data_IF_234914595197
#
_entry.id   IF_234914595197
#
_cell.length_a   1.000
_cell.length_b   1.000
_cell.length_c   1.000
_cell.angle_alpha   90.00
_cell.angle_beta   90.00
_cell.angle_gamma   90.00
#
_symmetry.space_group_name_H-M   'P 1'
#
loop_
_entity.id
_entity.type
_entity.pdbx_description
1 polymer ?
#
# COMPACT_ATOMS: atom_id res chain seq x y z
N UNK A 1 -12.78 -72.81 -18.11
CA UNK A 1 -13.23 -72.17 -19.49
C UNK A 1 -13.63 -70.71 -18.53
N UNK A 2 -13.57 -70.00 -19.26
CA UNK A 2 -12.21 -69.49 -19.93
C UNK A 2 -12.04 -67.95 -18.93
N UNK A 3 -10.99 -67.75 -18.19
CA UNK A 3 -10.38 -66.19 -17.90
C UNK A 3 -10.02 -65.50 -18.80
N UNK A 4 -11.16 -63.83 -19.38
CA UNK A 4 -10.56 -63.02 -20.09
C UNK A 4 -9.46 -62.99 -19.15
N UNK A 5 -7.99 -62.99 -19.51
CA UNK A 5 -7.14 -61.88 -19.18
C UNK A 5 -6.61 -60.75 -19.39
N UNK A 6 -7.23 -59.74 -18.56
CA UNK A 6 -7.27 -58.19 -18.84
C UNK A 6 -5.94 -58.22 -18.46
N UNK A 7 -5.60 -57.19 -19.77
CA UNK A 7 -4.42 -57.03 -20.16
C UNK A 7 -3.96 -55.77 -19.12
N UNK A 8 -2.84 -55.92 -18.70
CA UNK A 8 -2.18 -54.87 -17.75
C UNK A 8 -1.84 -53.29 -17.60
N UNK A 9 -3.06 -53.44 -16.64
CA UNK A 9 -3.38 -51.49 -16.06
C UNK A 9 -2.13 -51.67 -15.21
N UNK A 10 -1.19 -51.23 -15.68
CA UNK A 10 0.51 -50.47 -14.89
C UNK A 10 0.42 -49.27 -14.72
N UNK A 11 0.35 -48.30 -14.04
CA UNK A 11 -0.07 -46.78 -13.33
C UNK A 11 1.48 -46.55 -14.03
N UNK A 12 0.52 -45.42 -15.37
CA UNK A 12 1.31 -44.63 -15.96
C UNK A 12 2.59 -43.72 -15.41
N UNK A 13 2.37 -43.43 -14.07
CA UNK A 13 3.23 -42.90 -13.21
C UNK A 13 2.66 -43.02 -11.50
N UNK A 14 3.76 -43.44 -10.75
CA UNK A 14 3.32 -43.88 -9.32
C UNK A 14 4.47 -43.49 -8.44
N UNK A 15 4.31 -42.11 -7.59
CA UNK A 15 5.52 -41.20 -6.77
C UNK A 15 4.71 -41.73 -5.51
N UNK A 16 5.21 -41.47 -4.36
CA UNK A 16 4.87 -41.19 -2.95
C UNK A 16 5.43 -39.47 -2.40
N UNK A 17 3.98 -38.73 -3.44
CA UNK A 17 4.00 -37.71 -2.70
C UNK A 17 3.94 -36.86 -1.50
N UNK A 18 4.68 -36.23 -1.00
CA UNK A 18 4.25 -35.76 0.72
C UNK A 18 3.09 -34.33 0.21
N UNK A 19 2.26 -33.85 1.16
CA UNK A 19 1.65 -32.91 1.39
C UNK A 19 3.20 -31.56 2.09
N UNK A 20 3.38 -30.62 1.07
CA UNK A 20 3.95 -29.65 1.83
C UNK A 20 3.44 -28.81 2.19
N UNK A 21 3.99 -27.45 3.44
CA UNK A 21 3.11 -26.61 3.52
C UNK A 21 2.46 -25.71 2.22
N UNK A 22 2.89 -25.65 1.28
CA UNK A 22 2.05 -24.98 0.09
C UNK A 22 1.11 -25.96 -0.81
N UNK A 23 1.17 -27.40 -0.11
CA UNK A 23 -0.19 -28.01 -0.84
C UNK A 23 0.56 -29.27 -1.36
N UNK A 24 -0.68 -30.40 -2.09
CA UNK A 24 0.43 -31.32 -2.86
C UNK A 24 0.87 -30.81 -4.56
N UNK A 25 2.10 -31.03 -4.64
CA UNK A 25 2.75 -30.50 -6.42
C UNK A 25 2.71 -31.54 -7.30
N UNK A 26 2.73 -31.66 -8.50
CA UNK A 26 3.05 -32.51 -8.99
C UNK A 26 4.60 -32.44 -9.18
N UNK A 27 5.36 -33.76 -9.00
CA UNK A 27 6.52 -34.36 -9.80
C UNK A 27 6.89 -33.19 -10.97
N UNK A 28 8.54 -33.18 -10.92
CA UNK A 28 8.48 -32.51 -12.18
C UNK A 28 8.65 -33.72 -13.45
N UNK A 29 9.15 -34.70 -13.40
CA UNK A 29 9.02 -35.23 -14.43
C UNK A 29 7.30 -35.47 -14.82
N UNK A 30 6.37 -35.99 -14.04
CA UNK A 30 4.72 -36.04 -14.44
C UNK A 30 4.13 -34.75 -14.88
N UNK A 31 4.85 -33.28 -14.85
CA UNK A 31 4.22 -31.90 -15.19
C UNK A 31 5.04 -31.62 -16.45
N UNK A 32 6.44 -32.12 -16.83
CA UNK A 32 6.69 -32.26 -17.91
C UNK A 32 6.09 -32.81 -19.18
N UNK A 33 5.99 -34.20 -18.88
CA UNK A 33 5.28 -35.17 -19.45
C UNK A 33 3.66 -35.26 -19.19
N UNK A 34 3.06 -34.34 -18.68
CA UNK A 34 1.31 -34.34 -19.06
C UNK A 34 0.63 -32.73 -19.62
N UNK A 35 2.26 -32.05 -19.26
CA UNK A 35 1.59 -30.52 -19.67
C UNK A 35 2.85 -30.01 -20.05
N UNK A 36 1.76 -28.86 -21.57
CA UNK A 36 2.72 -27.74 -22.07
C UNK A 36 2.96 -26.72 -21.71
N UNK A 37 4.17 -25.83 -21.32
CA UNK A 37 4.49 -24.80 -20.64
C UNK A 37 3.67 -23.37 -21.22
N UNK A 38 2.81 -23.64 -22.30
CA UNK A 38 2.43 -22.73 -22.96
C UNK A 38 0.62 -22.87 -22.65
N UNK A 39 0.13 -23.51 -21.91
CA UNK A 39 -1.33 -23.45 -21.92
C UNK A 39 -1.68 -23.81 -20.47
N UNK A 40 -2.80 -22.47 -20.20
CA UNK A 40 -3.66 -23.00 -18.74
C UNK A 40 -4.55 -24.37 -18.99
N UNK A 41 -3.88 -24.61 -17.99
CA UNK A 41 -4.66 -26.29 -17.82
C UNK A 41 -5.40 -26.33 -16.16
N UNK A 42 -7.23 -26.89 -16.66
CA UNK A 42 -7.88 -26.84 -15.44
C UNK A 42 -8.22 -27.81 -14.73
N UNK A 43 -8.30 -28.49 -13.51
CA UNK A 43 -8.51 -29.25 -13.00
C UNK A 43 -9.68 -29.77 -12.70
N UNK A 44 -10.90 -30.19 -12.12
CA UNK A 44 -11.95 -30.63 -11.71
C UNK A 44 -11.48 -31.46 -10.30
N UNK A 45 -11.77 -30.73 -9.41
CA UNK A 45 -11.69 -31.55 -8.40
C UNK A 45 -12.35 -31.98 -7.51
N UNK A 46 -12.70 -33.76 -7.38
CA UNK A 46 -13.82 -34.23 -6.76
C UNK A 46 -13.32 -35.25 -5.47
N UNK A 47 -14.02 -34.98 -4.54
CA UNK A 47 -13.71 -35.51 -3.02
C UNK A 47 -14.89 -36.55 -3.02
N UNK A 48 -14.65 -37.85 -2.65
CA UNK A 48 -16.08 -38.73 -2.29
C UNK A 48 -16.31 -38.42 -0.96
N UNK A 49 -17.88 -38.90 -0.81
CA UNK A 49 -18.16 -38.76 0.56
C UNK A 49 -17.68 -39.35 1.22
N UNK A 50 -16.87 -40.65 0.98
CA UNK A 50 -16.17 -41.13 2.40
C UNK A 50 -14.52 -40.79 2.44
N UNK A 51 -13.99 -39.81 1.64
CA UNK A 51 -13.11 -38.84 1.93
C UNK A 51 -11.81 -39.63 1.80
N UNK A 52 -11.48 -41.05 1.09
CA UNK A 52 -10.98 -41.70 1.11
C UNK A 52 -9.97 -41.27 -0.38
N UNK A 53 -10.31 -40.69 -1.00
CA UNK A 53 -9.38 -39.87 -2.67
C UNK A 53 -9.60 -39.12 -2.40
N UNK A 54 -8.87 -38.52 -3.43
CA UNK A 54 -9.05 -37.27 -4.50
C UNK A 54 -8.88 -37.34 -5.83
N UNK A 55 -9.88 -37.04 -6.31
CA UNK A 55 -9.76 -37.41 -8.40
C UNK A 55 -9.75 -35.90 -9.02
N UNK A 56 -8.59 -35.94 -8.96
CA UNK A 56 -8.10 -34.65 -10.50
C UNK A 56 -8.83 -35.17 -11.89
N UNK A 57 -9.72 -34.68 -12.35
CA UNK A 57 -9.84 -34.74 -14.27
C UNK A 57 -9.71 -33.41 -14.88
N UNK A 58 -8.73 -33.38 -15.73
CA UNK A 58 -8.37 -32.80 -16.80
C UNK A 58 -10.10 -31.92 -17.12
N UNK A 59 -9.88 -30.74 -17.34
CA UNK A 59 -11.11 -30.01 -18.14
C UNK A 59 -10.28 -29.56 -19.27
N UNK A 60 -11.52 -28.86 -20.06
CA UNK A 60 -11.18 -28.14 -21.50
C UNK A 60 -11.76 -26.99 -21.36
N UNK A 61 -11.37 -25.82 -21.81
CA UNK A 61 -12.12 -24.35 -21.31
C UNK A 61 -13.21 -24.58 -21.86
N UNK A 62 -14.13 -25.53 -23.24
CA UNK A 62 -15.67 -25.65 -22.91
C UNK A 62 -16.19 -25.90 -21.61
N UNK A 63 -15.11 -26.64 -21.03
CA UNK A 63 -16.08 -27.81 -19.75
C UNK A 63 -15.62 -26.79 -18.90
N UNK A 64 -14.82 -26.00 -18.60
CA UNK A 64 -14.94 -25.18 -17.55
C UNK A 64 -15.83 -23.87 -17.64
N UNK A 65 -16.46 -23.51 -18.79
CA UNK A 65 -17.48 -22.47 -18.93
C UNK A 65 -18.81 -23.49 -18.46
N UNK A 66 -19.02 -24.37 -19.34
CA UNK A 66 -20.01 -25.52 -18.77
C UNK A 66 -20.33 -25.64 -17.39
N UNK A 67 -19.54 -25.86 -16.63
CA UNK A 67 -19.29 -26.54 -15.37
C UNK A 67 -19.47 -25.53 -14.27
N UNK A 68 -18.88 -24.05 -14.44
CA UNK A 68 -19.15 -23.03 -13.94
C UNK A 68 -20.34 -22.65 -13.68
N UNK A 69 -21.08 -22.50 -14.81
CA UNK A 69 -22.57 -21.84 -15.26
C UNK A 69 -23.61 -22.77 -14.54
N UNK A 70 -23.34 -24.22 -14.49
CA UNK A 70 -23.99 -25.15 -13.83
C UNK A 70 -23.80 -25.00 -12.20
N UNK A 71 -22.95 -24.59 -11.38
CA UNK A 71 -22.39 -24.61 -10.02
C UNK A 71 -22.73 -23.57 -9.79
N UNK A 72 -23.30 -22.28 -10.42
CA UNK A 72 -23.83 -21.17 -9.97
C UNK A 72 -25.35 -21.49 -9.68
N UNK A 73 -26.04 -21.99 -10.52
CA UNK A 73 -27.50 -22.91 -10.62
C UNK A 73 -28.13 -23.70 -9.45
N UNK A 74 -26.82 -24.20 -8.44
CA UNK A 74 -27.19 -25.55 -7.43
C UNK A 74 -26.97 -24.94 -5.94
N UNK A 75 -27.04 -23.25 -5.72
CA UNK A 75 -27.23 -22.98 -4.19
C UNK A 75 -28.17 -23.59 -3.78
N UNK A 76 -29.06 -23.61 -2.66
CA UNK A 76 -30.20 -23.53 -2.15
C UNK A 76 -29.79 -21.89 -1.45
N UNK A 77 -31.03 -21.38 -1.81
CA UNK A 77 -31.91 -20.22 -1.10
C UNK A 77 -31.73 -19.94 -0.06
N UNK A 78 -30.50 -19.02 0.63
CA UNK A 78 -31.43 -18.79 2.03
C UNK A 78 -31.43 -17.11 2.15
N UNK A 79 -32.75 -16.44 2.94
CA UNK A 79 -33.12 -15.75 2.04
C UNK A 79 -32.87 -14.45 3.28
N UNK A 80 -32.00 -13.51 2.90
CA UNK A 80 -32.72 -11.90 3.44
C UNK A 80 -32.52 -11.20 2.32
N UNK A 81 -32.97 -9.99 2.58
CA UNK A 81 -33.22 -8.82 1.76
C UNK A 81 -32.39 -7.94 1.27
N UNK A 82 -32.29 -6.70 0.62
CA UNK A 82 -31.36 -6.59 -0.47
C UNK A 82 -30.23 -5.03 0.18
N UNK A 83 -29.23 -5.19 -0.29
CA UNK A 83 -28.35 -3.88 -0.89
C UNK A 83 -27.28 -3.82 -2.37
N UNK A 84 -27.37 -3.30 -2.63
CA UNK A 84 -27.00 -2.92 -3.85
C UNK A 84 -25.35 -3.34 -5.04
N UNK A 85 -24.86 -3.13 -5.95
CA UNK A 85 -23.39 -4.23 -6.60
C UNK A 85 -22.24 -3.89 -6.25
N UNK A 86 -21.60 -4.92 -5.74
CA UNK A 86 -20.41 -4.90 -6.63
C UNK A 86 -18.94 -4.62 -4.99
N UNK A 87 -19.22 -5.80 -4.63
CA UNK A 87 -18.38 -6.48 -3.18
C UNK A 87 -17.95 -8.06 -3.91
N UNK A 88 -16.60 -8.36 -4.35
CA UNK A 88 -16.22 -9.31 -4.68
C UNK A 88 -15.64 -9.66 -2.98
N UNK A 89 -16.34 -11.10 -2.80
CA UNK A 89 -16.17 -11.22 -1.04
C UNK A 89 -14.53 -11.89 -1.39
N UNK A 90 -13.81 -11.52 -0.63
CA UNK A 90 -12.43 -12.03 0.08
C UNK A 90 -12.95 -13.00 0.39
N UNK A 91 -11.95 -14.39 0.27
CA UNK A 91 -12.52 -15.46 0.60
C UNK A 91 -12.07 -15.20 1.66
N UNK A 92 -13.15 -15.28 2.68
CA UNK A 92 -12.56 -15.23 4.34
C UNK A 92 -11.85 -16.50 5.10
N UNK A 93 -10.55 -15.84 5.06
CA UNK A 93 -9.62 -16.82 5.73
C UNK A 93 -9.96 -16.61 7.41
N UNK A 94 -10.07 -17.48 8.74
CA UNK A 94 -10.58 -17.64 9.81
C UNK A 94 -10.27 -15.92 10.11
N UNK A 95 -11.16 -14.99 10.96
CA UNK A 95 -11.04 -13.85 11.60
C UNK A 95 -10.19 -14.16 12.23
N UNK A 96 -8.69 -13.94 12.35
CA UNK A 96 -7.62 -13.95 13.25
C UNK A 96 -8.22 -13.00 14.66
N UNK A 97 -8.41 -13.23 15.74
CA UNK A 97 -8.53 -12.10 16.56
C UNK A 97 -7.30 -11.62 16.85
N UNK A 98 -6.82 -10.52 16.26
CA UNK A 98 -5.73 -9.64 15.83
C UNK A 98 -6.32 -8.35 15.13
N UNK A 99 -4.74 -7.77 15.10
CA UNK A 99 -4.87 -6.59 14.03
C UNK A 99 -4.88 -6.79 12.43
N UNK A 100 -6.11 -6.23 12.01
CA UNK A 100 -6.09 -6.93 10.74
C UNK A 100 -5.29 -5.42 9.36
N UNK A 101 -4.74 -5.88 8.25
CA UNK A 101 -4.64 -4.78 7.68
C UNK A 101 -5.86 -3.33 7.25
N UNK A 102 -5.51 -2.43 6.87
CA UNK A 102 -6.50 -1.20 6.66
C UNK A 102 -6.06 -1.06 5.23
N UNK A 103 -6.98 -2.14 4.42
CA UNK A 103 -6.67 -2.21 2.92
C UNK A 103 -7.10 -0.62 2.21
N UNK A 104 -7.93 0.04 2.54
CA UNK A 104 -8.91 0.76 2.00
C UNK A 104 -8.03 2.72 2.04
N UNK A 105 -6.74 2.46 3.13
CA UNK A 105 -6.01 3.46 3.40
C UNK A 105 -4.32 3.25 3.37
N UNK A 106 -4.43 2.03 2.37
CA UNK A 106 -2.84 1.80 1.17
C UNK A 106 -3.17 1.88 0.24
N UNK A 107 -4.12 1.59 -0.32
CA UNK A 107 -4.65 1.61 -2.18
C UNK A 107 -5.56 2.41 -2.03
N UNK A 108 -5.27 3.74 -1.90
CA UNK A 108 -6.01 4.92 -1.92
C UNK A 108 -5.58 5.37 -3.66
N UNK A 109 -4.62 4.87 -4.35
CA UNK A 109 -4.28 4.89 -5.75
C UNK A 109 -4.76 3.95 -6.29
N UNK A 110 -5.56 4.10 -7.51
CA UNK A 110 -5.94 2.33 -8.20
C UNK A 110 -4.58 2.21 -9.04
N UNK A 111 -4.41 0.83 -9.28
CA UNK A 111 -3.19 0.70 -9.84
C UNK A 111 -3.09 -1.09 -10.62
N UNK A 112 -2.45 -1.68 -11.46
CA UNK A 112 -2.61 -2.63 -12.36
C UNK A 112 -2.48 -3.83 -11.24
N UNK A 113 -1.48 -3.70 -11.40
CA UNK A 113 -1.05 -5.01 -9.76
C UNK A 113 -1.62 -5.11 -8.58
N UNK A 114 -2.94 -4.43 -8.00
CA UNK A 114 -3.22 -4.20 -6.26
C UNK A 114 -3.56 -5.56 -6.26
N UNK A 115 -4.60 -6.03 -7.04
CA UNK A 115 -5.21 -7.46 -6.67
C UNK A 115 -4.24 -8.35 -6.26
N UNK A 116 -3.23 -8.44 -6.90
CA UNK A 116 -1.86 -9.47 -6.77
C UNK A 116 -1.52 -9.03 -5.91
N UNK A 117 -0.89 -7.91 -5.12
CA UNK A 117 0.04 -7.85 -4.22
C UNK A 117 -0.66 -7.47 -2.85
N UNK A 118 -2.11 -7.45 -2.67
CA UNK A 118 -2.91 -7.33 -1.26
C UNK A 118 -2.54 -8.89 -0.77
N UNK A 119 -2.32 -10.55 -1.36
CA UNK A 119 -2.67 -11.16 -0.69
C UNK A 119 -0.81 -11.19 -0.34
N UNK A 120 -0.06 -10.97 -1.01
CA UNK A 120 1.70 -10.84 -0.24
C UNK A 120 2.33 -9.49 0.97
N UNK A 121 0.90 -8.79 0.28
CA UNK A 121 1.28 -7.79 2.27
C UNK A 121 0.60 -8.33 3.07
N UNK A 122 -0.73 -9.28 3.08
CA UNK A 122 -1.41 -9.30 3.82
C UNK A 122 -0.94 -10.91 4.44
N UNK A 123 -0.02 -11.24 3.76
CA UNK A 123 0.43 -12.67 4.16
C UNK A 123 1.99 -12.09 5.13
N UNK A 124 2.60 -10.34 4.40
CA UNK A 124 3.98 -10.48 5.52
C UNK A 124 3.30 -9.10 6.61
N UNK A 125 2.00 -8.81 6.28
CA UNK A 125 1.71 -8.58 7.55
C UNK A 125 1.09 -9.32 9.01
N UNK A 126 0.92 -10.50 8.69
CA UNK A 126 0.55 -11.24 9.75
C UNK A 126 2.21 -11.89 10.22
N UNK A 127 2.94 -11.99 9.32
CA UNK A 127 4.68 -12.46 9.51
C UNK A 127 4.94 -11.20 10.91
N UNK A 128 4.67 -9.98 10.46
CA UNK A 128 5.01 -8.44 11.73
C UNK A 128 4.65 -8.93 12.78
N UNK A 129 3.21 -9.71 12.59
CA UNK A 129 2.46 -10.33 14.00
C UNK A 129 2.86 -11.51 14.78
N UNK A 130 3.49 -12.23 14.36
CA UNK A 130 4.63 -13.36 14.75
C UNK A 130 5.01 -13.31 15.73
N UNK A 131 5.22 -13.62 16.92
CA UNK A 131 6.32 -13.93 18.16
C UNK A 131 6.92 -15.10 18.45
N UNK A 132 8.12 -15.15 18.04
CA UNK A 132 9.43 -14.08 17.77
C UNK A 132 8.59 -13.53 16.47
N UNK A 133 8.86 -12.36 16.49
CA UNK A 133 9.16 -11.54 15.02
C UNK A 133 10.36 -11.87 13.89
N UNK A 134 10.03 -12.31 12.86
CA UNK A 134 10.86 -12.93 11.86
C UNK A 134 11.33 -11.45 11.10
N UNK A 135 11.97 -10.71 11.54
CA UNK A 135 12.00 -9.18 10.68
C UNK A 135 12.20 -9.50 9.37
N UNK A 136 12.88 -10.77 8.53
CA UNK A 136 14.06 -10.87 7.05
C UNK A 136 12.59 -11.22 6.58
N UNK A 137 11.74 -12.36 7.16
CA UNK A 137 10.60 -13.19 6.71
C UNK A 137 9.92 -12.04 5.78
N UNK A 138 9.36 -11.14 7.18
CA UNK A 138 8.25 -10.07 6.88
C UNK A 138 8.86 -8.95 5.63
N UNK A 139 9.73 -8.70 5.71
CA UNK A 139 10.21 -7.66 4.96
C UNK A 139 10.57 -8.50 4.10
N UNK A 140 11.28 -9.67 3.34
CA UNK A 140 11.46 -10.50 2.42
C UNK A 140 10.15 -10.57 1.56
N UNK A 141 9.09 -10.68 2.05
CA UNK A 141 7.82 -10.52 0.92
C UNK A 141 7.00 -9.24 0.75
N UNK A 142 8.06 -8.17 1.49
CA UNK A 142 7.49 -6.78 0.77
C UNK A 142 8.44 -6.59 -0.08
N UNK A 143 9.57 -7.06 -0.16
CA UNK A 143 10.41 -7.07 -0.79
C UNK A 143 10.28 -7.14 -2.41
N UNK A 144 9.72 -8.59 -2.09
CA UNK A 144 9.03 -9.14 -3.45
C UNK A 144 7.87 -9.17 -4.00
N UNK A 145 6.98 -8.25 -2.89
CA UNK A 145 5.63 -7.68 -3.88
C UNK A 145 6.37 -6.02 -4.24
N UNK A 146 7.50 -5.81 -3.82
CA UNK A 146 7.73 -4.67 -4.67
C UNK A 146 8.78 -5.09 -5.96
N UNK A 147 9.44 -5.86 -6.13
CA UNK A 147 10.60 -6.46 -6.88
C UNK A 147 9.55 -7.06 -8.45
N UNK A 148 8.67 -8.02 -7.99
CA UNK A 148 7.84 -8.78 -8.94
C UNK A 148 6.72 -7.98 -9.66
N UNK A 149 6.51 -6.75 -9.24
CA UNK A 149 5.48 -5.89 -9.69
C UNK A 149 5.79 -4.80 -9.71
N UNK A 150 6.94 -3.91 -10.06
CA UNK A 150 7.38 -2.67 -11.16
C UNK A 150 7.12 -3.27 -12.20
N UNK A 151 6.61 -2.40 -12.74
CA UNK A 151 6.49 -2.63 -14.49
C UNK A 151 7.65 -1.12 -15.18
N UNK A 152 7.17 -1.24 -16.50
CA UNK A 152 8.09 0.09 -17.40
C UNK A 152 7.00 1.33 -16.51
N UNK A 153 5.84 1.33 -16.50
CA UNK A 153 5.55 2.42 -16.08
C UNK A 153 5.65 2.94 -14.39
N UNK A 154 5.94 3.89 -14.84
CA UNK A 154 6.66 5.33 -14.07
C UNK A 154 5.61 5.53 -13.18
N UNK A 155 4.65 5.74 -13.49
CA UNK A 155 2.94 6.20 -12.34
C UNK A 155 2.48 4.91 -11.36
N UNK A 156 2.59 3.86 -12.57
CA UNK A 156 1.78 2.65 -11.95
C UNK A 156 2.84 2.19 -10.83
N UNK A 157 3.97 2.37 -10.75
CA UNK A 157 5.45 1.94 -10.11
C UNK A 157 5.31 3.01 -8.77
N UNK A 158 5.09 4.47 -9.22
CA UNK A 158 4.94 5.42 -7.70
C UNK A 158 3.92 5.22 -6.84
N UNK A 159 2.20 4.56 -7.49
CA UNK A 159 1.41 4.16 -6.50
C UNK A 159 1.48 2.77 -5.56
N UNK A 160 2.31 2.14 -6.47
CA UNK A 160 2.84 0.80 -5.92
C UNK A 160 3.81 1.40 -4.40
N UNK A 161 4.56 1.80 -4.65
CA UNK A 161 5.93 2.41 -3.87
C UNK A 161 4.82 2.92 -2.49
N UNK A 162 4.24 4.05 -2.92
CA UNK A 162 3.02 4.82 -1.92
C UNK A 162 1.84 4.21 -1.38
N UNK A 163 1.53 3.01 -1.81
CA UNK A 163 0.60 1.84 -1.07
C UNK A 163 1.15 1.07 -0.02
N UNK A 164 2.79 0.90 -0.58
CA UNK A 164 3.80 0.00 0.18
C UNK A 164 4.19 0.92 1.77
N UNK A 165 4.43 1.89 1.39
CA UNK A 165 4.79 2.93 2.32
C UNK A 165 3.70 3.00 3.42
N UNK A 166 2.14 3.25 2.63
CA UNK A 166 1.01 3.46 3.82
C UNK A 166 0.99 2.19 4.66
N UNK A 167 0.84 1.18 3.77
CA UNK A 167 1.05 -0.17 4.20
C UNK A 167 2.60 -0.64 5.69
N UNK A 168 3.79 0.11 5.47
CA UNK A 168 4.54 -0.22 6.16
C UNK A 168 4.34 0.89 7.24
N UNK A 169 3.65 1.74 7.21
CA UNK A 169 3.31 3.06 8.32
C UNK A 169 2.77 2.38 9.28
N UNK A 170 1.31 1.51 8.45
CA UNK A 170 0.64 1.12 9.61
C UNK A 170 1.08 -0.43 10.30
N UNK A 171 1.92 -1.09 9.48
CA UNK A 171 2.89 -1.84 10.36
C UNK A 171 3.77 -1.14 11.60
N UNK A 172 4.05 -0.07 11.47
CA UNK A 172 5.18 0.63 12.15
C UNK A 172 3.97 0.97 13.69
N UNK A 173 2.88 1.32 13.58
CA UNK A 173 2.01 1.78 14.44
C UNK A 173 1.58 0.75 15.26
N UNK A 174 1.07 -0.98 14.54
CA UNK A 174 0.53 -1.81 15.30
C UNK A 174 1.18 -2.62 15.58
N UNK A 175 2.59 -2.46 15.22
CA UNK A 175 3.76 -3.48 15.89
C UNK A 175 4.96 -2.71 16.42
N UNK A 176 4.69 -1.56 16.28
CA UNK A 176 6.21 -0.97 16.99
C UNK A 176 7.37 -0.91 17.12
N UNK A 177 7.19 -0.64 15.47
CA UNK A 177 8.34 -1.19 14.28
C UNK A 177 8.99 0.34 14.06
N UNK A 178 9.40 1.37 14.53
CA UNK A 178 9.50 2.69 13.64
C UNK A 178 10.74 2.70 13.65
N UNK A 179 12.24 1.70 13.26
CA UNK A 179 12.98 1.79 12.29
C UNK A 179 12.63 1.47 11.32
N UNK A 180 11.70 1.08 10.80
CA UNK A 180 11.29 1.13 9.27
C UNK A 180 10.91 2.42 8.78
N UNK A 181 11.26 3.67 9.54
CA UNK A 181 11.06 4.31 9.03
C UNK A 181 12.03 5.04 8.13
N UNK A 182 13.46 4.44 8.45
CA UNK A 182 14.94 4.58 7.58
C UNK A 182 14.39 3.92 6.76
N UNK A 183 14.17 2.68 6.19
CA UNK A 183 13.89 1.60 5.38
C UNK A 183 13.06 2.38 4.19
N UNK A 184 12.30 2.62 4.86
CA UNK A 184 10.81 3.54 3.94
C UNK A 184 11.55 4.93 3.19
N UNK A 185 11.91 5.87 4.20
CA UNK A 185 12.84 6.87 3.33
C UNK A 185 13.77 6.16 2.41
N UNK A 186 14.92 5.48 2.84
CA UNK A 186 15.87 5.19 1.48
C UNK A 186 15.77 4.07 0.48
N UNK A 187 14.39 3.55 0.75
CA UNK A 187 14.32 2.12 -0.52
C UNK A 187 12.92 2.46 -0.75
N UNK A 188 12.19 3.57 -0.34
CA UNK A 188 10.79 3.64 -0.80
C UNK A 188 10.40 5.17 -1.71
N UNK A 189 11.14 5.79 -0.86
CA UNK A 189 10.57 7.51 -1.30
C UNK A 189 11.73 7.69 -2.47
N UNK A 190 13.01 7.28 -2.00
CA UNK A 190 13.57 7.60 -3.87
C UNK A 190 12.98 7.67 -5.21
N UNK A 191 12.06 6.03 -4.92
CA UNK A 191 11.62 5.43 -6.53
C UNK A 191 10.04 5.73 -6.78
N UNK A 192 9.89 6.83 -5.76
CA UNK A 192 7.99 7.73 -5.93
C UNK A 192 8.44 8.67 -7.01
N UNK A 193 8.34 8.02 -8.63
CA UNK A 193 9.09 9.32 -9.76
C UNK A 193 7.96 10.20 -9.49
N UNK A 194 6.54 10.46 -8.84
CA UNK A 194 5.72 11.56 -9.44
C UNK A 194 5.53 12.34 -8.42
N UNK A 195 6.12 13.47 -9.06
CA UNK A 195 6.05 14.99 -7.76
C UNK A 195 5.43 14.69 -6.68
N UNK A 196 3.80 14.20 -7.23
CA UNK A 196 2.98 14.39 -6.33
C UNK A 196 2.65 13.72 -5.08
N UNK A 197 3.05 12.49 -5.59
CA UNK A 197 2.95 11.06 -5.00
C UNK A 197 4.38 11.10 -3.48
N UNK A 198 5.63 11.56 -4.37
CA UNK A 198 6.72 12.15 -3.32
C UNK A 198 6.45 12.89 -2.08
N UNK A 199 5.64 13.85 -2.51
CA UNK A 199 5.55 14.93 -1.35
C UNK A 199 4.21 14.49 -0.66
N UNK A 200 3.48 13.93 -1.24
CA UNK A 200 2.51 12.89 -0.29
C UNK A 200 3.40 11.56 0.76
N UNK A 201 4.39 11.33 -0.09
CA UNK A 201 5.11 10.04 1.04
C UNK A 201 6.25 10.76 1.99
N UNK A 202 6.71 11.67 1.59
CA UNK A 202 7.21 12.86 2.32
C UNK A 202 6.71 12.78 3.89
N UNK A 203 5.82 13.58 3.19
CA UNK A 203 4.51 13.88 4.50
C UNK A 203 4.11 12.90 5.38
N UNK A 204 3.45 11.84 4.76
CA UNK A 204 3.31 10.39 5.75
C UNK A 204 4.18 10.20 6.60
N UNK A 205 5.49 10.17 6.22
CA UNK A 205 6.73 9.97 7.11
C UNK A 205 7.41 10.95 7.73
N UNK A 206 6.89 12.29 7.14
CA UNK A 206 6.74 13.23 8.17
C UNK A 206 6.28 13.30 10.03
N UNK A 207 4.61 12.77 9.28
CA UNK A 207 3.81 12.31 10.36
C UNK A 207 3.66 11.54 11.39
N UNK A 208 4.51 10.29 10.57
CA UNK A 208 4.71 8.86 11.39
C UNK A 208 5.95 9.13 12.00
N UNK A 209 7.10 10.21 11.79
CA UNK A 209 7.96 10.40 12.73
C UNK A 209 8.01 10.90 13.82
N UNK A 210 7.29 12.08 13.78
CA UNK A 210 6.67 13.20 14.71
C UNK A 210 6.15 12.06 15.98
N UNK A 211 5.25 11.48 15.15
CA UNK A 211 4.20 10.75 16.39
C UNK A 211 5.31 9.82 17.44
N UNK A 212 6.03 9.15 16.53
CA UNK A 212 7.37 8.36 17.34
C UNK A 212 8.26 8.56 17.92
N UNK A 213 8.14 10.26 18.02
CA UNK A 213 9.13 11.41 18.21
C UNK A 213 10.84 11.08 18.13
N UNK A 214 10.96 10.34 16.64
CA UNK A 214 11.97 10.90 16.06
C UNK A 214 12.47 11.88 15.34
N UNK A 215 12.46 13.08 16.14
CA UNK A 215 12.42 14.79 15.52
C UNK A 215 13.81 15.12 14.59
N UNK A 216 14.83 13.79 14.72
CA UNK A 216 15.58 14.35 14.20
C UNK A 216 15.59 13.79 12.58
N UNK A 217 14.82 12.51 12.42
CA UNK A 217 13.98 12.37 11.10
C UNK A 217 13.17 13.18 10.78
N UNK A 218 12.23 13.43 11.38
CA UNK A 218 11.04 13.87 10.89
C UNK A 218 11.99 15.33 10.32
N UNK A 219 12.84 16.09 11.27
CA UNK A 219 14.04 17.06 10.52
C UNK A 219 14.38 17.22 9.22
N UNK A 220 14.92 16.22 8.61
CA UNK A 220 15.18 15.67 7.26
C UNK A 220 14.34 15.58 6.59
N UNK A 221 13.17 14.85 6.83
CA UNK A 221 11.82 14.56 6.10
C UNK A 221 11.07 15.76 5.79
N UNK A 222 10.81 17.00 6.41
CA UNK A 222 10.52 18.30 6.48
C UNK A 222 11.33 19.24 5.41
N UNK A 223 12.63 18.97 5.41
CA UNK A 223 13.73 19.45 4.79
C UNK A 223 13.54 19.39 3.59
N UNK A 224 13.24 18.04 2.99
CA UNK A 224 13.32 17.18 1.75
C UNK A 224 11.71 17.46 1.42
N UNK A 225 10.55 17.85 1.84
CA UNK A 225 9.31 18.35 1.36
C UNK A 225 9.77 19.75 1.52
N UNK A 226 10.56 21.00 2.01
CA UNK A 226 10.71 22.27 1.88
C UNK A 226 11.47 22.59 0.67
N UNK A 227 12.48 21.51 0.43
CA UNK A 227 12.91 20.89 -0.85
C UNK A 227 12.11 21.08 -2.56
N UNK A 228 11.24 20.15 -2.35
CA UNK A 228 10.14 20.41 -3.10
C UNK A 228 9.62 21.16 -3.24
N UNK A 229 8.76 22.15 -2.20
CA UNK A 229 8.29 23.09 -2.59
C UNK A 229 8.70 24.54 -3.22
N UNK A 230 10.02 24.36 -2.62
CA UNK A 230 11.25 25.56 -3.82
C UNK A 230 11.55 24.80 -4.90
N UNK A 231 11.02 23.49 -5.19
CA UNK A 231 11.57 23.69 -6.62
C UNK A 231 10.26 23.59 -7.62
N UNK A 232 9.03 24.10 -7.06
CA UNK A 232 7.68 25.08 -7.87
C UNK A 232 8.00 26.26 -8.47
N UNK A 233 7.70 26.76 -9.31
CA UNK A 233 7.94 27.80 -10.51
C UNK A 233 7.47 28.82 -9.28
N UNK A 234 7.83 30.46 -9.01
CA UNK A 234 6.91 31.42 -8.55
C UNK A 234 5.43 31.85 -8.80
N UNK A 235 5.23 31.06 -10.50
CA UNK A 235 3.63 31.11 -11.05
C UNK A 235 3.15 30.19 -10.85
N UNK A 236 3.38 29.34 -9.78
CA UNK A 236 2.56 27.67 -9.50
C UNK A 236 2.31 28.14 -8.28
N UNK A 237 2.29 29.62 -7.75
CA UNK A 237 2.02 29.83 -5.97
C UNK A 237 0.95 28.82 -5.41
N UNK A 238 -0.24 28.72 -6.20
CA UNK A 238 -1.14 27.94 -5.58
C UNK A 238 -0.38 26.19 -5.20
N UNK A 239 -0.01 25.75 -6.00
CA UNK A 239 0.50 24.42 -5.62
C UNK A 239 1.75 24.70 -4.49
N UNK A 240 2.76 25.74 -4.51
CA UNK A 240 3.63 26.20 -3.68
C UNK A 240 2.89 26.05 -2.19
N UNK A 241 1.31 26.82 -1.65
CA UNK A 241 0.45 27.12 -0.58
C UNK A 241 -0.14 26.11 -0.25
N UNK A 242 -0.21 24.86 -1.32
CA UNK A 242 -1.18 23.82 -0.92
C UNK A 242 0.09 22.88 -0.59
N UNK A 243 0.95 22.74 -0.67
CA UNK A 243 2.08 22.31 -0.05
C UNK A 243 2.46 22.54 1.22
N UNK A 244 2.58 23.95 1.09
CA UNK A 244 2.56 24.41 2.84
C UNK A 244 1.40 23.78 3.77
N UNK A 245 0.21 24.23 3.04
CA UNK A 245 -1.34 23.71 3.89
C UNK A 245 -0.89 22.43 4.45
N UNK A 246 -0.36 21.65 3.66
CA UNK A 246 -0.47 20.12 3.65
C UNK A 246 0.45 19.94 5.01
N UNK A 247 1.64 20.27 4.81
CA UNK A 247 2.30 20.45 5.92
C UNK A 247 2.38 20.92 7.08
N UNK A 248 1.89 22.22 6.87
CA UNK A 248 1.35 22.69 8.28
C UNK A 248 0.36 21.71 9.08
N UNK A 249 -0.50 21.19 8.48
CA UNK A 249 -1.79 20.43 9.04
C UNK A 249 -1.16 19.50 9.64
N UNK A 250 -0.16 18.60 9.29
CA UNK A 250 0.86 17.34 9.42
C UNK A 250 1.58 17.70 11.03
N UNK A 251 2.37 19.07 11.23
CA UNK A 251 2.69 19.10 12.13
C UNK A 251 2.05 20.39 13.50
N UNK A 252 0.87 20.68 12.47
CA UNK A 252 0.32 21.56 14.11
C UNK A 252 -0.18 21.17 15.60
N UNK A 253 -0.58 19.76 15.59
CA UNK A 253 -0.85 19.10 16.86
C UNK A 253 0.08 18.24 17.06
N UNK A 254 1.35 18.32 16.90
CA UNK A 254 2.70 17.04 17.19
C UNK A 254 3.51 18.30 17.85
N UNK A 255 4.00 17.79 19.24
CA UNK A 255 5.39 17.69 19.67
C UNK A 255 6.44 17.85 18.38
N UNK A 256 7.01 18.77 19.04
CA UNK A 256 8.34 19.18 17.63
C UNK A 256 9.66 19.61 18.11
N UNK A 257 10.52 19.41 17.90
CA UNK A 257 12.38 20.03 18.07
C UNK A 257 11.82 21.58 17.83
N UNK A 258 12.73 22.51 18.39
CA UNK A 258 13.22 24.29 18.17
C UNK A 258 13.73 23.88 16.56
N UNK A 259 14.31 23.11 16.40
CA UNK A 259 15.31 23.00 14.93
C UNK A 259 13.92 23.15 13.66
N UNK A 260 13.03 22.33 14.01
CA UNK A 260 12.15 21.94 13.24
C UNK A 260 10.80 23.38 13.44
N UNK A 261 11.05 24.00 14.82
CA UNK A 261 10.65 24.89 14.38
C UNK A 261 11.16 26.11 13.60
N UNK A 262 12.49 26.32 13.96
CA UNK A 262 12.94 27.75 12.78
C UNK A 262 13.11 27.10 11.50
N UNK A 263 13.13 26.05 11.23
CA UNK A 263 13.04 25.61 9.81
C UNK A 263 11.59 25.88 8.97
N UNK A 264 10.47 25.63 9.95
CA UNK A 264 9.48 25.92 9.27
C UNK A 264 9.26 27.55 9.06
N UNK A 265 9.64 28.55 10.83
CA UNK A 265 9.41 29.68 10.40
C UNK A 265 10.11 30.94 9.69
N UNK A 266 11.49 30.40 9.63
CA UNK A 266 12.31 30.46 8.44
C UNK A 266 11.74 30.59 7.04
N UNK A 267 11.53 29.48 6.78
CA UNK A 267 10.58 29.70 5.25
C UNK A 267 9.40 30.26 5.21
N UNK A 268 8.47 29.83 5.90
CA UNK A 268 7.09 30.53 5.77
C UNK A 268 7.41 32.04 6.07
N UNK A 269 8.23 32.46 6.45
CA UNK A 269 8.74 33.91 6.69
C UNK A 269 9.42 34.29 4.95
N UNK A 270 10.34 33.59 4.51
CA UNK A 270 10.18 33.30 3.15
C UNK A 270 9.45 34.36 2.20
N UNK A 271 8.44 33.04 2.16
CA UNK A 271 7.45 33.19 1.41
C UNK A 271 6.12 34.25 1.85
N UNK A 272 6.33 34.69 2.97
CA UNK A 272 5.28 35.81 3.25
C UNK A 272 6.05 37.18 2.54
N UNK A 273 7.32 37.23 2.00
CA UNK A 273 7.90 38.84 1.68
C UNK A 273 7.56 38.67 -0.09
N UNK A 274 7.09 38.92 -1.07
CA UNK A 274 7.23 39.61 -2.34
C UNK A 274 6.06 38.59 -3.28
N UNK A 275 5.04 37.76 -2.64
CA UNK A 275 3.90 37.45 -2.96
C UNK A 275 2.93 38.23 -3.23
N UNK A 276 1.72 38.02 -3.60
CA UNK A 276 0.49 38.54 -3.81
C UNK A 276 -0.11 38.54 -2.41
N UNK A 277 -1.28 39.48 -2.16
CA UNK A 277 -1.72 40.03 -0.71
C UNK A 277 -2.44 38.78 -0.41
N UNK A 278 -3.04 38.09 -1.09
CA UNK A 278 -3.66 36.73 -0.81
C UNK A 278 -2.75 35.27 -0.48
N UNK A 279 -1.88 35.44 -0.92
CA UNK A 279 -0.57 34.59 -0.31
C UNK A 279 -0.28 35.11 0.51
N UNK A 280 0.16 36.10 1.35
CA UNK A 280 0.59 36.67 2.48
C UNK A 280 -0.25 36.38 3.47
N UNK A 281 -1.13 36.91 2.94
CA UNK A 281 -2.88 36.27 4.63
C UNK A 281 -2.44 34.96 4.36
N UNK A 282 -2.42 33.63 3.51
CA UNK A 282 -2.67 32.27 3.45
C UNK A 282 -1.29 32.11 4.65
N UNK A 283 0.34 33.04 4.34
CA UNK A 283 1.09 32.77 5.33
C UNK A 283 1.18 33.10 6.61
N UNK A 284 0.10 34.12 6.88
CA UNK A 284 -0.39 34.67 8.41
C UNK A 284 -1.28 33.39 8.98
N UNK A 285 -2.02 32.77 7.73
CA UNK A 285 -2.96 31.74 8.72
C UNK A 285 -1.93 30.32 9.21
N UNK A 286 -0.82 30.49 8.24
CA UNK A 286 -0.03 29.27 8.62
C UNK A 286 0.81 29.34 9.33
N UNK A 287 1.46 30.95 9.89
CA UNK A 287 2.21 31.08 10.77
C UNK A 287 1.03 30.82 12.30
N UNK A 288 -0.03 31.59 12.29
CA UNK A 288 -0.74 31.13 13.63
C UNK A 288 -1.15 29.60 13.60
N UNK A 289 -1.72 28.80 12.55
CA UNK A 289 -1.84 27.52 12.91
C UNK A 289 -0.56 26.77 13.64
N UNK A 290 0.41 27.74 13.41
CA UNK A 290 1.46 26.82 14.34
C UNK A 290 1.77 27.16 15.44
N UNK A 291 0.92 28.07 15.77
CA UNK A 291 1.26 29.28 16.98
C UNK A 291 2.30 30.20 17.19
N UNK A 292 3.10 30.37 15.84
CA UNK A 292 3.82 32.11 15.32
C UNK A 292 2.72 33.16 15.74
N UNK A 293 2.26 33.49 16.86
CA UNK A 293 1.60 34.37 16.81
C UNK A 293 2.23 35.99 17.12
N UNK A 294 2.91 35.91 17.63
CA UNK A 294 3.86 37.60 17.31
C UNK A 294 4.12 37.79 15.92
N UNK A 295 4.81 36.65 14.90
CA UNK A 295 5.38 36.66 13.63
C UNK A 295 4.20 37.20 12.71
N UNK A 296 2.63 36.33 12.82
CA UNK A 296 1.47 36.24 12.10
C UNK A 296 1.37 37.52 12.31
N UNK A 297 0.74 38.26 13.37
CA UNK A 297 0.63 39.69 13.74
C UNK A 297 1.59 40.65 13.39
N UNK A 298 3.08 40.72 13.36
CA UNK A 298 4.13 41.29 12.46
C UNK A 298 3.87 41.39 11.23
N UNK A 299 3.45 40.19 10.53
CA UNK A 299 3.53 40.16 8.75
C UNK A 299 1.97 40.61 8.85
N UNK A 300 1.12 40.24 9.09
CA UNK A 300 0.05 41.03 8.87
C UNK A 300 -0.54 42.39 9.28
N UNK A 301 0.11 43.22 10.05
CA UNK A 301 0.62 44.91 10.62
C UNK A 301 1.40 45.20 8.91
N UNK A 302 2.69 44.56 8.71
CA UNK A 302 3.20 45.01 7.26
C UNK A 302 2.28 44.72 5.90
N UNK A 303 1.42 43.76 6.18
CA UNK A 303 0.24 43.91 4.71
C UNK A 303 -0.66 44.53 4.86
N UNK A 304 -0.90 44.99 6.17
CA UNK A 304 -2.17 46.35 6.28
C UNK A 304 -1.70 47.69 6.21
N UNK A 305 -0.14 48.33 6.28
CA UNK A 305 0.42 49.35 5.94
C UNK A 305 0.80 49.13 4.45
N UNK A 306 0.97 47.97 3.72
CA UNK A 306 1.30 48.37 2.06
C UNK A 306 -0.28 48.13 1.39
N UNK A 307 -1.23 48.37 1.97
CA UNK A 307 -2.74 48.12 1.20
C UNK A 307 -2.58 49.62 0.52
N UNK A 308 -3.83 50.19 -0.62
CA UNK A 308 -3.80 51.08 -0.34
C UNK A 308 -4.83 51.87 0.17
N UNK A 309 -5.18 53.10 0.60
CA UNK A 309 -6.02 53.66 1.99
C UNK A 309 -7.43 53.50 1.51
N UNK A 310 -7.93 53.00 0.14
CA UNK A 310 -9.33 53.09 -0.16
C UNK A 310 -9.71 51.34 0.41
N UNK A 311 -8.59 50.44 0.63
CA UNK A 311 -8.68 49.30 1.14
C UNK A 311 -8.84 48.74 2.63
N UNK A 312 -9.02 49.89 3.50
CA UNK A 312 -8.71 50.35 4.68
C UNK A 312 -10.03 50.24 5.70
#
# INVERSE_FOLDING_TARGET
MEENQNSDDQPFFEEIVKKTKTGITFPKDLRESLFDEDTDIFFRMIVPKEKDKIILELLSDEQVKKISEKLKAKKPKVVHAPQDPGSKKIATTKKAIGPSPAWGEYFVYDFEAKDKIIPILESAFYKFAETPLNLEDAMGRVKYALVSFLTSTKTENAKLYFAVEKFLIDIIDKFDQPNLLDWIFEKIIPNVESKFLYELALLEIVEASLKFKRWEKAEIYIFYVLKNIDSYAKSEMYNIMNSFKQLVKKVKYVERSDKIDILLKEKLLEYGKGVDTDYQIQIVEFLEDLQYIELAYNLAKEIQLSLPPESM
#
